data_IF_354311682432
#
_entry.id   IF_354311682432
#
_cell.length_a   1.000
_cell.length_b   1.000
_cell.length_c   1.000
_cell.angle_alpha   90.00
_cell.angle_beta   90.00
_cell.angle_gamma   90.00
#
_symmetry.space_group_name_H-M   'P 1'
#
loop_
_entity.id
_entity.type
_entity.pdbx_description
1 polymer ?
#
# COMPACT_ATOMS: atom_id res chain seq x y z
N UNK A 1 -16.21 -3.28 -10.65
CA UNK A 1 -15.98 -3.95 -10.24
C UNK A 1 -14.12 -3.66 -10.51
N UNK A 2 -13.11 -3.16 -9.90
CA UNK A 2 -11.88 -3.28 -10.44
C UNK A 2 -11.13 -4.35 -10.74
N UNK A 3 -10.57 -4.80 -11.71
CA UNK A 3 -9.59 -5.93 -11.50
C UNK A 3 -8.46 -5.76 -10.11
N UNK A 4 -8.31 -7.16 -10.30
CA UNK A 4 -7.39 -7.19 -8.87
C UNK A 4 -6.11 -6.72 -9.04
N UNK A 5 -5.37 -6.30 -8.36
CA UNK A 5 -3.84 -5.58 -8.65
C UNK A 5 -3.12 -7.12 -8.70
N UNK A 6 -2.25 -6.18 -10.12
CA UNK A 6 -1.86 -7.76 -10.48
C UNK A 6 -0.24 -7.84 -9.41
N UNK A 7 0.28 -9.07 -9.20
CA UNK A 7 1.58 -9.20 -8.22
C UNK A 7 3.13 -8.42 -9.18
N UNK A 8 3.50 -7.88 -8.44
CA UNK A 8 4.85 -7.09 -9.07
C UNK A 8 5.34 -5.78 -7.85
N UNK A 9 5.92 -5.35 -8.37
CA UNK A 9 6.35 -3.91 -7.72
C UNK A 9 5.92 -3.01 -7.53
N UNK A 10 5.67 -2.31 -6.88
CA UNK A 10 4.66 -0.48 -6.52
C UNK A 10 5.73 0.37 -5.45
N UNK A 11 5.00 1.55 -6.08
CA UNK A 11 4.88 2.36 -5.20
C UNK A 11 3.45 2.79 -5.13
N UNK A 12 3.33 2.79 -3.52
CA UNK A 12 1.91 2.70 -3.30
C UNK A 12 1.14 4.03 -3.05
N UNK A 13 0.86 5.06 -3.55
CA UNK A 13 0.73 6.58 -3.58
C UNK A 13 -0.80 6.81 -3.50
N UNK A 14 -1.06 7.75 -2.35
CA UNK A 14 -2.34 8.24 -1.48
C UNK A 14 -2.80 8.92 -3.07
N UNK A 15 -3.97 8.67 -3.66
CA UNK A 15 -5.04 9.37 -4.58
C UNK A 15 -4.95 11.09 -4.44
N UNK A 16 -4.75 11.58 -3.08
CA UNK A 16 -5.34 12.99 -2.98
C UNK A 16 -3.48 13.81 -2.69
N UNK A 17 -3.02 13.60 -1.84
CA UNK A 17 -1.70 14.29 -1.77
C UNK A 17 -0.60 13.91 -2.45
N UNK A 18 -0.37 13.07 -3.45
CA UNK A 18 0.49 12.57 -4.30
C UNK A 18 2.15 11.63 -3.57
N UNK A 19 1.79 11.40 -2.43
CA UNK A 19 3.14 10.78 -1.59
C UNK A 19 2.67 9.58 -1.52
N UNK A 20 3.33 8.64 -1.15
CA UNK A 20 3.51 7.85 -1.27
C UNK A 20 4.28 7.03 0.05
N UNK A 21 3.76 5.54 0.39
CA UNK A 21 4.25 4.73 1.22
C UNK A 21 5.76 4.90 1.12
N UNK A 22 6.00 5.34 2.52
CA UNK A 22 7.71 5.33 2.74
C UNK A 22 7.87 5.09 3.95
N UNK A 23 9.30 4.21 3.81
CA UNK A 23 9.68 3.38 5.27
C UNK A 23 10.36 4.64 6.12
N UNK A 24 9.95 5.04 7.21
CA UNK A 24 10.25 6.44 7.74
C UNK A 24 11.86 6.35 8.03
N UNK A 25 12.64 7.77 7.40
CA UNK A 25 14.30 7.26 7.39
C UNK A 25 14.96 6.89 7.08
N UNK A 26 14.41 6.07 5.95
CA UNK A 26 14.99 4.94 5.80
C UNK A 26 15.50 3.80 6.64
N UNK A 27 14.96 3.67 7.35
CA UNK A 27 15.53 2.66 8.56
C UNK A 27 14.47 1.63 8.46
N UNK A 28 14.79 0.47 7.58
CA UNK A 28 13.96 -0.86 7.45
C UNK A 28 14.12 -1.70 8.80
N UNK A 29 13.90 -1.18 9.93
CA UNK A 29 13.38 -2.20 11.07
C UNK A 29 12.27 -2.63 11.82
N UNK A 30 11.85 -3.93 11.76
CA UNK A 30 10.44 -4.03 12.67
C UNK A 30 10.29 -2.66 13.70
N UNK A 31 9.14 -2.39 13.76
CA UNK A 31 7.69 -1.19 13.90
C UNK A 31 8.26 0.11 13.71
N UNK A 32 9.29 0.20 12.80
CA UNK A 32 9.93 1.52 12.08
C UNK A 32 8.48 1.89 11.71
N UNK A 33 7.63 3.12 11.78
CA UNK A 33 6.16 3.44 10.65
C UNK A 33 6.18 3.82 9.78
N UNK A 34 5.45 3.89 9.18
CA UNK A 34 5.23 4.04 7.63
C UNK A 34 4.50 5.18 7.67
N UNK A 35 5.15 6.31 6.99
CA UNK A 35 4.57 8.02 6.40
C UNK A 35 4.27 8.05 4.86
N UNK A 36 3.67 8.85 4.50
CA UNK A 36 3.50 9.42 3.75
C UNK A 36 4.95 10.66 2.90
N UNK A 37 5.56 10.34 1.74
CA UNK A 37 6.74 10.79 1.44
C UNK A 37 6.27 11.20 -0.03
N UNK A 38 6.96 12.55 -0.38
CA UNK A 38 7.14 12.58 -2.03
C UNK A 38 7.95 11.41 -2.89
N UNK A 39 7.03 11.15 -3.77
CA UNK A 39 7.73 10.17 -4.65
C UNK A 39 9.29 10.43 -5.06
N UNK A 40 10.28 9.39 -5.02
CA UNK A 40 11.79 9.51 -5.10
C UNK A 40 11.48 8.11 -5.88
N UNK A 41 11.83 8.38 -7.23
CA UNK A 41 12.28 6.89 -8.25
C UNK A 41 13.33 6.67 -7.57
N UNK A 42 14.74 7.29 -7.12
CA UNK A 42 15.55 6.73 -6.52
C UNK A 42 15.52 5.96 -5.22
N UNK A 43 14.94 6.18 -4.19
CA UNK A 43 14.75 5.56 -3.14
C UNK A 43 13.88 4.29 -3.04
N UNK A 44 14.38 3.34 -2.42
CA UNK A 44 14.00 1.64 -2.41
C UNK A 44 12.96 1.84 -0.55
N UNK A 45 12.83 2.43 0.29
CA UNK A 45 11.71 2.53 1.30
C UNK A 45 10.68 3.09 0.66
N UNK A 46 10.14 3.17 -0.81
CA UNK A 46 9.06 3.48 -1.38
C UNK A 46 8.59 2.38 -2.35
N UNK A 47 9.27 1.10 -2.07
CA UNK A 47 9.06 0.48 -3.28
C UNK A 47 8.39 -0.93 -2.40
N UNK A 48 7.17 -1.32 -2.53
CA UNK A 48 6.79 -2.94 -2.34
C UNK A 48 6.62 -4.24 -3.10
N UNK A 49 6.64 -4.99 -3.25
CA UNK A 49 6.44 -6.15 -3.62
C UNK A 49 4.70 -6.59 -3.14
N UNK A 50 3.96 -6.82 -4.22
CA UNK A 50 2.50 -7.15 -3.74
C UNK A 50 2.79 -8.59 -4.33
N UNK A 51 2.52 -9.61 -3.42
CA UNK A 51 2.36 -11.11 -3.50
C UNK A 51 1.05 -11.65 -3.51
N UNK A 52 0.48 -12.62 -3.97
CA UNK A 52 -0.20 -13.57 -4.17
C UNK A 52 -1.48 -14.26 -3.01
N UNK A 53 -1.07 -13.80 -2.00
CA UNK A 53 -1.62 -13.77 -1.16
C UNK A 53 -1.95 -12.29 -0.31
N UNK A 54 -1.91 -11.21 -0.83
CA UNK A 54 -2.45 -9.40 -1.01
C UNK A 54 -1.18 -9.02 0.41
N UNK A 55 0.19 -9.50 0.08
CA UNK A 55 0.87 -8.95 1.35
C UNK A 55 1.66 -8.10 0.33
N UNK A 56 1.36 -6.78 0.78
CA UNK A 56 2.42 -5.74 0.76
C UNK A 56 4.10 -5.88 1.69
N UNK A 57 5.14 -6.27 0.67
CA UNK A 57 6.45 -7.04 1.28
C UNK A 57 7.26 -5.50 1.15
N UNK A 58 8.28 -4.73 2.11
CA UNK A 58 8.75 -4.16 1.41
C UNK A 58 10.29 -4.63 1.29
N UNK A 59 10.62 -4.31 -0.21
CA UNK A 59 11.69 -5.06 -1.29
C UNK A 59 12.80 -5.47 -0.69
N UNK A 60 13.29 -4.53 0.37
CA UNK A 60 14.78 -4.42 0.74
C UNK A 60 15.08 -5.26 2.03
N UNK A 61 13.69 -5.74 2.84
CA UNK A 61 14.23 -6.41 4.41
C UNK A 61 13.03 -7.61 4.26
N UNK A 62 11.94 -7.74 3.21
CA UNK A 62 11.01 -8.72 3.37
C UNK A 62 9.83 -8.86 4.89
N UNK A 63 9.85 -7.45 4.89
CA UNK A 63 9.46 -6.41 6.06
C UNK A 63 8.08 -6.20 5.85
N UNK A 64 7.00 -6.82 6.40
CA UNK A 64 5.45 -6.70 6.05
C UNK A 64 4.64 -5.32 6.27
N UNK A 65 3.77 -4.49 5.41
CA UNK A 65 2.99 -3.68 6.04
C UNK A 65 2.06 -4.25 6.94
N UNK A 66 2.23 -3.76 8.17
CA UNK A 66 1.65 -4.11 9.32
C UNK A 66 0.80 -3.07 10.30
N UNK A 67 -0.64 -3.20 11.16
CA UNK A 67 -0.79 -2.59 12.33
C UNK A 67 0.42 -2.75 13.37
N UNK A 68 1.04 -1.98 13.87
CA UNK A 68 1.54 -1.63 15.17
C UNK A 68 1.27 -2.55 16.00
N UNK A 69 1.78 -4.02 16.40
CA UNK A 69 1.01 -4.52 17.53
C UNK A 69 1.13 -4.20 19.14
N UNK A 70 2.21 -2.84 18.80
CA UNK A 70 2.08 -2.89 20.82
C UNK A 70 0.93 -1.73 20.90
N UNK A 71 0.17 -1.07 19.91
CA UNK A 71 -0.91 0.11 20.02
C UNK A 71 -1.65 -1.44 21.28
N UNK A 72 -2.19 -0.36 22.65
CA UNK A 72 -2.46 -0.84 23.64
C UNK A 72 -3.78 -1.09 23.27
N UNK A 73 -4.98 -0.41 22.18
CA UNK A 73 -5.96 -1.08 21.67
C UNK A 73 -6.30 -0.71 20.05
N UNK A 74 -7.35 -1.26 19.56
CA UNK A 74 -7.59 -1.15 18.35
C UNK A 74 -8.32 0.06 18.45
N UNK A 75 -7.44 0.79 18.36
CA UNK A 75 -8.41 2.25 18.35
C UNK A 75 -7.74 3.21 16.80
N UNK A 76 -8.66 4.39 16.83
CA UNK A 76 -8.19 5.19 15.66
C UNK A 76 -6.42 5.59 16.10
N UNK A 77 -6.06 6.26 15.23
CA UNK A 77 -4.22 6.52 15.34
C UNK A 77 -2.89 5.10 15.82
N UNK A 78 -3.78 3.67 15.34
CA UNK A 78 -2.58 2.93 15.40
C UNK A 78 -1.80 3.30 14.39
N UNK A 79 -0.68 3.43 14.41
CA UNK A 79 0.57 3.82 13.62
C UNK A 79 0.52 2.19 12.25
N UNK A 80 0.86 2.10 11.38
CA UNK A 80 1.37 1.19 10.41
C UNK A 80 2.30 1.29 10.31
N UNK A 81 3.12 0.26 10.47
CA UNK A 81 4.57 0.02 10.70
C UNK A 81 5.35 -1.31 9.88
N UNK A 82 6.83 -1.32 9.70
CA UNK A 82 6.83 -3.20 9.14
C UNK A 82 7.19 -4.21 10.49
N UNK A 83 6.98 -4.78 9.77
CA UNK A 83 6.90 -6.35 11.09
C UNK A 83 6.99 -7.43 10.34
N UNK A 84 7.38 -8.49 10.89
CA UNK A 84 7.51 -9.62 10.19
C UNK A 84 6.06 -10.55 9.62
N UNK A 85 5.19 -10.08 10.45
CA UNK A 85 3.75 -10.61 10.37
C UNK A 85 2.99 -9.61 9.34
N UNK A 86 2.68 -9.77 8.24
CA UNK A 86 1.42 -8.57 7.38
C UNK A 86 0.06 -8.37 8.59
N UNK A 87 0.05 -7.09 8.40
CA UNK A 87 -1.62 -6.74 9.00
C UNK A 87 -2.75 -7.45 8.44
N UNK A 88 -3.86 -7.14 8.63
CA UNK A 88 -4.71 -8.01 8.28
C UNK A 88 -5.63 -7.47 7.25
N UNK A 89 -5.23 -7.07 6.07
CA UNK A 89 -5.62 -6.06 5.11
C UNK A 89 -6.38 -6.49 3.96
N UNK A 90 -8.12 -6.18 3.66
CA UNK A 90 -8.40 -6.13 2.81
C UNK A 90 -8.54 -5.09 1.49
N UNK A 91 -8.00 -5.48 0.83
CA UNK A 91 -7.80 -4.28 -0.64
C UNK A 91 -9.36 -4.69 -1.36
N UNK A 92 -10.24 -3.41 -1.34
CA UNK A 92 -11.38 -3.34 -1.76
C UNK A 92 -10.83 -1.44 -2.74
N UNK A 93 -11.92 -1.82 -4.14
CA UNK A 93 -11.62 -0.72 -4.84
C UNK A 93 -12.21 0.48 -4.24
N UNK A 94 -11.77 1.33 -4.33
CA UNK A 94 -11.93 2.39 -4.02
C UNK A 94 -13.53 3.34 -4.32
N UNK A 95 -13.44 4.75 -3.79
CA UNK A 95 -14.43 5.74 -4.66
C UNK A 95 -14.44 6.05 -6.32
N UNK A 96 -12.96 5.93 -6.55
CA UNK A 96 -12.78 6.82 -7.72
C UNK A 96 -11.79 5.82 -8.50
N UNK A 97 -11.67 6.09 -9.73
CA UNK A 97 -11.39 4.79 -10.79
C UNK A 97 -9.58 4.89 -10.73
N UNK A 98 -9.39 3.30 -10.31
CA UNK A 98 -7.66 3.06 -10.42
C UNK A 98 -7.54 3.41 -9.06
N UNK A 99 -8.48 3.44 -7.91
CA UNK A 99 -7.99 3.68 -6.27
C UNK A 99 -8.64 2.42 -5.58
N UNK A 100 -7.81 2.18 -4.20
CA UNK A 100 -7.85 1.33 -3.93
C UNK A 100 -8.25 1.80 -2.18
N UNK A 101 -8.63 0.94 -1.27
CA UNK A 101 -8.79 1.36 0.36
C UNK A 101 -8.20 0.02 0.88
N UNK A 102 -7.29 0.14 1.70
CA UNK A 102 -7.19 -1.12 2.86
C UNK A 102 -7.73 -0.96 3.86
N UNK A 103 -8.19 -1.59 4.04
CA UNK A 103 -9.44 -2.21 5.41
C UNK A 103 -8.92 -2.97 6.12
N UNK A 104 -8.99 -2.79 7.09
CA UNK A 104 -8.67 -4.14 8.24
C UNK A 104 -10.17 -4.46 8.30
N UNK A 105 -9.52 -5.96 8.46
CA UNK A 105 -10.63 -6.78 8.08
C UNK A 105 -12.01 -7.06 9.25
N UNK A 106 -13.63 -7.46 8.36
CA UNK A 106 -14.44 -6.84 9.02
C UNK A 106 -14.84 -5.15 10.28
N UNK A 107 -14.36 -4.60 9.76
CA UNK A 107 -14.18 -3.34 10.65
C UNK A 107 -14.19 -1.94 9.53
N UNK A 108 -14.85 -1.17 9.88
CA UNK A 108 -14.58 0.27 8.90
C UNK A 108 -13.46 0.67 9.62
N UNK A 109 -12.20 0.56 9.45
CA UNK A 109 -11.22 0.79 9.84
C UNK A 109 -10.05 0.95 8.90
N UNK A 110 -9.27 1.94 8.07
CA UNK A 110 -8.71 2.34 6.62
C UNK A 110 -7.43 2.42 6.99
N UNK A 111 -6.19 2.48 6.07
CA UNK A 111 -5.34 3.20 6.34
C UNK A 111 -5.92 4.54 5.95
N UNK A 112 -5.38 5.05 6.28
CA UNK A 112 -5.55 6.28 6.25
C UNK A 112 -3.92 7.60 6.39
N UNK A 113 -4.16 8.72 5.58
CA UNK A 113 -2.78 9.34 5.14
C UNK A 113 -3.27 10.88 6.24
N UNK A 114 -2.51 11.26 7.39
CA UNK A 114 -3.24 12.09 8.30
C UNK A 114 -3.97 13.50 7.46
N UNK A 115 -4.68 13.46 7.68
CA UNK A 115 -5.24 15.04 7.26
C UNK A 115 -5.44 14.91 5.53
N UNK A 116 -5.07 13.72 4.88
CA UNK A 116 -4.32 14.14 3.44
C UNK A 116 -3.11 14.91 3.01
N UNK A 117 -2.20 15.20 4.56
CA UNK A 117 -0.96 16.28 4.11
C UNK A 117 -0.33 15.44 2.73
N UNK A 118 0.13 16.29 2.35
CA UNK A 118 1.55 16.39 1.19
C UNK A 118 2.63 16.54 1.59
N UNK A 119 3.17 17.23 3.50
CA UNK A 119 4.09 16.67 4.07
C UNK A 119 4.70 15.34 4.06
N UNK A 120 5.99 15.74 3.71
CA UNK A 120 7.29 14.54 4.56
C UNK A 120 7.21 14.45 6.01
N UNK A 121 7.00 12.83 5.93
CA UNK A 121 6.47 11.97 7.03
C UNK A 121 5.20 12.00 8.12
N UNK A 122 4.23 12.70 7.23
CA UNK A 122 2.61 12.72 7.17
C UNK A 122 2.50 11.71 7.49
N UNK A 123 1.46 11.29 9.06
CA UNK A 123 1.68 9.37 9.33
C UNK A 123 0.21 8.87 8.76
N UNK A 124 0.67 7.83 8.31
CA UNK A 124 -0.39 6.83 7.93
C UNK A 124 -0.40 5.93 9.00
N UNK A 125 -1.47 5.71 9.32
CA UNK A 125 -2.67 4.77 10.33
C UNK A 125 -3.48 4.69 9.93
N UNK A 126 -4.06 3.89 10.98
CA UNK A 126 -5.30 3.34 11.02
C UNK A 126 -6.82 4.10 11.44
N UNK A 127 -7.75 4.49 10.91
CA UNK A 127 -8.55 5.41 11.00
C UNK A 127 -10.40 4.70 10.59
N UNK A 128 -10.63 4.93 11.80
CA UNK A 128 -12.41 4.61 11.72
C UNK A 128 -13.08 5.79 11.11
N UNK A 129 -13.84 5.04 9.52
CA UNK A 129 -14.55 5.82 9.14
C UNK A 129 -16.45 5.04 9.61
N UNK A 130 -16.81 5.86 10.23
CA UNK A 130 -18.41 4.86 10.80
C UNK A 130 -19.15 4.78 9.76
N UNK A 131 -19.09 5.73 8.69
CA UNK A 131 -19.89 5.71 7.52
C UNK A 131 -19.64 4.38 6.62
N UNK A 132 -18.37 4.01 7.25
CA UNK A 132 -17.87 2.96 5.53
C UNK A 132 -17.52 3.95 4.53
N UNK A 133 -17.90 4.88 3.94
CA UNK A 133 -16.97 5.73 3.44
C UNK A 133 -15.45 6.04 3.31
N UNK A 134 -15.38 5.74 2.10
CA UNK A 134 -13.58 6.48 2.27
C UNK A 134 -13.64 7.77 1.77
N UNK A 135 -12.33 8.36 2.75
CA UNK A 135 -11.95 9.92 2.16
C UNK A 135 -11.16 9.94 1.28
N UNK A 136 -10.87 11.08 0.24
CA UNK A 136 -9.65 10.82 -0.26
C UNK A 136 -8.55 10.38 0.33
N UNK A 137 -8.02 11.07 1.54
CA UNK A 137 -6.66 10.30 2.56
C UNK A 137 -6.81 8.90 2.55
N UNK A 138 -8.06 8.56 2.64
CA UNK A 138 -7.85 6.61 2.50
C UNK A 138 -7.81 6.10 0.67
N UNK A 139 -7.51 6.61 -0.01
CA UNK A 139 -7.77 6.19 -1.66
C UNK A 139 -6.11 6.08 -1.84
N UNK A 140 -6.02 4.61 -2.38
CA UNK A 140 -4.51 4.44 -2.64
C UNK A 140 -4.34 4.18 -4.27
N UNK A 141 -3.37 4.38 -5.05
CA UNK A 141 -3.14 3.72 -6.10
C UNK A 141 -1.67 3.06 -6.43
N UNK A 142 -1.69 2.09 -7.18
CA UNK A 142 -0.57 1.02 -7.13
C UNK A 142 0.05 1.59 -8.49
N UNK A 143 1.06 2.32 -8.37
CA UNK A 143 1.95 3.19 -9.26
C UNK A 143 3.03 1.81 -9.81
N UNK A 144 3.12 1.31 -10.88
CA UNK A 144 4.37 0.11 -10.72
C UNK A 144 5.83 0.26 -10.77
N UNK A 145 6.43 -0.42 -9.73
CA UNK A 145 8.08 0.58 -9.55
C UNK A 145 9.35 -0.58 -10.27
N UNK A 146 10.04 -0.40 -10.31
CA UNK A 146 11.35 -1.88 -10.93
C UNK A 146 11.40 -2.26 -9.27
N UNK A 147 12.15 -3.62 -9.84
CA UNK A 147 12.88 -4.45 -8.89
C UNK A 147 14.23 -3.78 -8.13
N UNK A 148 14.02 -2.70 -7.14
CA UNK A 148 15.66 -2.59 -7.13
C UNK A 148 16.57 -3.23 -6.95
N UNK A 149 16.37 -4.31 -6.96
CA UNK A 149 17.81 -5.69 -6.69
C UNK A 149 18.08 -6.19 -8.27
N UNK A 150 17.10 -5.84 -9.69
CA UNK A 150 17.63 -6.10 -10.92
C UNK A 150 16.92 -6.85 -11.15
N UNK A 151 16.02 -8.17 -10.71
CA UNK A 151 15.28 -8.96 -11.41
C UNK A 151 14.33 -8.45 -12.21
N UNK A 152 14.18 -8.39 -13.49
CA UNK A 152 13.14 -8.26 -14.46
C UNK A 152 11.98 -9.81 -13.41
N UNK A 153 10.75 -9.02 -13.04
CA UNK A 153 9.55 -10.07 -13.22
C UNK A 153 10.13 -10.88 -11.07
N UNK A 154 8.97 -10.68 -10.56
CA UNK A 154 8.53 -11.85 -9.53
C UNK A 154 8.49 -13.11 -10.57
N UNK A 155 8.98 -14.25 -9.72
CA UNK A 155 8.84 -15.40 -10.81
C UNK A 155 7.76 -16.36 -10.42
N UNK A 156 6.76 -15.98 -11.57
CA UNK A 156 5.32 -16.68 -11.00
C UNK A 156 5.59 -18.31 -11.25
N UNK A 157 6.05 -19.06 -10.02
CA UNK A 157 5.95 -20.11 -10.26
C UNK A 157 4.72 -20.79 -9.83
N UNK A 158 3.51 -20.48 -10.81
CA UNK A 158 2.31 -21.00 -10.61
C UNK A 158 1.39 -20.39 -11.72
N UNK A 159 1.81 -21.21 -13.05
CA UNK A 159 1.37 -21.21 -13.48
C UNK A 159 -0.47 -21.09 -14.31
N UNK A 160 -0.57 -20.03 -15.17
CA UNK A 160 -2.33 -20.34 -16.18
C UNK A 160 -1.70 -19.52 -16.95
N UNK A 161 -1.94 -19.99 -18.53
CA UNK A 161 -1.81 -19.77 -20.06
C UNK A 161 -3.16 -18.37 -19.91
N UNK A 162 -2.82 -17.62 -20.76
CA UNK A 162 -3.59 -17.04 -21.54
C UNK A 162 -4.16 -15.92 -21.42
N UNK A 163 -3.92 -15.01 -22.02
CA UNK A 163 -4.76 -13.45 -21.92
C UNK A 163 -4.38 -12.16 -22.34
N UNK A 164 -4.07 -12.41 -24.09
CA UNK A 164 -3.95 -11.00 -25.04
C UNK A 164 -4.70 -9.93 -24.33
N UNK A 165 -4.28 -8.66 -24.45
CA UNK A 165 -5.02 -7.09 -24.22
C UNK A 165 -6.14 -7.12 -25.93
N UNK A 166 -6.95 -6.78 -25.67
CA UNK A 166 -7.82 -6.67 -26.84
C UNK A 166 -7.61 -4.97 -27.83
N UNK A 167 -6.97 -4.79 -28.49
CA UNK A 167 -6.61 -3.46 -28.78
C UNK A 167 -7.96 -2.12 -29.15
N UNK A 168 -7.55 -0.95 -28.70
CA UNK A 168 -7.90 0.45 -28.17
C UNK A 168 -9.19 0.78 -29.62
N UNK A 169 -10.20 0.84 -29.08
CA UNK A 169 -10.92 1.36 -29.96
C UNK A 169 -11.72 2.86 -29.76
N UNK A 170 -11.00 3.95 -30.73
CA UNK A 170 -11.57 5.51 -30.86
C UNK A 170 -12.33 5.29 -31.68
N UNK A 171 -13.29 6.80 -31.33
CA UNK A 171 -14.80 6.70 -31.42
C UNK A 171 -15.00 6.12 -32.42
#
# INVERSE_FOLDING_TARGET
>A
MSPPVPIGFYRVVNWASKTCLDVENDKPAKGTPLVGWKVDESRTSQVWRLTSDSVLTHVNTGLKLAEDPAAAQPENDVAIVLNDAPGMWVYNPGTEAGTWVFKVYNVNYFMDLESGSDENGTSVRIWKRPDNNPQPQNLWTFQPAKDPKGGDKPDDNGGSTGGALPPTQTP
#
